data_IF_910466077489
#
_entry.id   IF_910466077489
#
_cell.length_a   1.000
_cell.length_b   1.000
_cell.length_c   1.000
_cell.angle_alpha   90.00
_cell.angle_beta   90.00
_cell.angle_gamma   90.00
#
_symmetry.space_group_name_H-M   'P 1'
#
loop_
_entity.id
_entity.type
_entity.pdbx_description
1 polymer ?
#
# COMPACT_ATOMS: atom_id res chain seq x y z
N UNK A 1 -9.91 4.35 -21.28
CA UNK A 1 -8.35 5.24 -21.50
C UNK A 1 -7.48 4.34 -21.46
N UNK A 2 -6.47 3.87 -22.46
CA UNK A 2 -5.08 3.11 -21.31
C UNK A 2 -4.22 4.12 -20.85
N UNK A 3 -4.70 3.91 -19.56
CA UNK A 3 -3.66 4.53 -18.78
C UNK A 3 -1.92 3.84 -18.79
N UNK A 4 -1.40 4.98 -18.96
CA UNK A 4 0.09 4.90 -19.32
C UNK A 4 0.84 4.74 -17.51
N UNK A 5 1.86 3.88 -17.40
CA UNK A 5 2.69 3.88 -15.98
C UNK A 5 2.87 5.04 -15.29
N UNK A 6 3.12 6.12 -16.00
CA UNK A 6 3.20 7.68 -15.02
C UNK A 6 1.81 7.60 -14.59
N UNK A 7 0.87 7.82 -15.01
CA UNK A 7 -0.68 8.13 -14.68
C UNK A 7 -1.10 7.51 -13.34
N UNK A 8 -0.63 5.73 -13.52
CA UNK A 8 -1.13 4.69 -12.76
C UNK A 8 -0.27 5.59 -11.54
N UNK A 9 1.30 5.77 -11.55
CA UNK A 9 2.06 5.84 -10.32
C UNK A 9 1.22 6.96 -9.63
N UNK A 10 1.04 8.21 -10.11
CA UNK A 10 0.53 8.90 -9.67
C UNK A 10 -0.85 9.19 -9.11
N UNK A 11 -1.65 8.30 -9.84
CA UNK A 11 -2.67 8.36 -8.94
C UNK A 11 -2.46 7.43 -7.64
N UNK A 12 -2.08 6.29 -7.48
CA UNK A 12 -1.61 5.83 -6.61
C UNK A 12 -0.85 6.38 -5.43
N UNK A 13 0.08 6.75 -5.73
CA UNK A 13 0.97 8.27 -4.99
C UNK A 13 -0.22 8.60 -4.64
N UNK A 14 -0.81 9.85 -5.34
CA UNK A 14 -1.86 10.71 -4.75
C UNK A 14 -3.12 9.74 -3.42
N UNK A 15 -3.25 8.85 -3.75
CA UNK A 15 -3.71 7.67 -2.72
C UNK A 15 -2.88 7.50 -1.25
N UNK A 16 -2.02 7.35 -1.70
CA UNK A 16 -0.69 7.07 -0.24
C UNK A 16 -0.48 8.51 0.46
N UNK A 17 -0.36 9.45 -0.54
CA UNK A 17 -0.44 10.98 0.44
C UNK A 17 -1.68 11.32 1.46
N UNK A 18 -2.89 10.57 1.16
CA UNK A 18 -3.84 10.86 1.85
C UNK A 18 -3.29 10.43 3.12
N UNK A 19 -2.43 9.11 3.39
CA UNK A 19 -2.34 8.73 5.06
C UNK A 19 -1.19 9.75 6.13
N UNK A 20 -0.88 10.62 5.44
CA UNK A 20 0.12 11.68 5.75
C UNK A 20 -0.72 12.67 6.28
N UNK A 21 -0.11 13.03 7.53
CA UNK A 21 0.13 12.45 8.61
C UNK A 21 -0.77 11.20 8.93
N UNK A 22 -0.45 10.39 9.95
CA UNK A 22 0.85 9.98 10.49
C UNK A 22 1.54 9.24 10.04
N UNK A 23 1.75 9.14 8.99
CA UNK A 23 2.64 8.43 8.49
C UNK A 23 3.92 9.32 7.58
N UNK A 24 4.81 8.82 7.28
CA UNK A 24 5.95 10.02 7.25
C UNK A 24 6.49 9.30 5.89
N UNK A 25 6.48 9.95 4.39
CA UNK A 25 7.01 9.48 3.19
C UNK A 25 8.21 9.22 3.41
N UNK A 26 8.92 7.87 2.44
CA UNK A 26 10.04 7.60 2.27
C UNK A 26 10.42 8.36 0.37
N UNK A 27 10.85 8.45 0.13
CA UNK A 27 11.53 8.68 -1.63
C UNK A 27 12.74 8.11 -1.59
N UNK A 28 13.15 6.63 -2.36
CA UNK A 28 14.27 6.01 -2.55
C UNK A 28 14.48 6.32 -4.12
N UNK A 29 15.26 6.58 -4.61
CA UNK A 29 15.57 7.20 -6.34
C UNK A 29 15.27 6.05 -7.09
N UNK A 30 15.87 4.33 -6.81
CA UNK A 30 15.21 3.64 -7.19
C UNK A 30 13.70 3.74 -8.01
N UNK A 31 13.57 3.49 -8.88
CA UNK A 31 12.48 2.84 -9.88
C UNK A 31 10.91 4.36 -9.30
N UNK A 32 11.54 5.21 -8.62
CA UNK A 32 10.61 6.33 -8.24
C UNK A 32 9.78 5.67 -6.91
N UNK A 33 10.33 5.21 -6.33
CA UNK A 33 9.85 4.18 -5.12
C UNK A 33 9.31 5.15 -3.85
N UNK A 34 8.27 5.43 -3.44
CA UNK A 34 7.59 6.21 -2.57
C UNK A 34 6.73 5.40 -1.57
N UNK A 35 7.32 5.16 -0.39
CA UNK A 35 6.69 4.19 1.12
C UNK A 35 6.54 5.04 2.11
N UNK A 36 5.76 4.19 2.96
CA UNK A 36 4.74 5.02 4.09
C UNK A 36 5.32 4.09 5.05
N UNK A 37 5.57 5.30 5.91
CA UNK A 37 6.40 4.55 7.28
C UNK A 37 5.31 5.11 8.70
N UNK A 38 5.06 4.67 9.58
CA UNK A 38 5.23 5.21 10.61
C UNK A 38 6.10 5.26 11.60
N UNK A 39 6.63 6.30 11.98
CA UNK A 39 7.66 6.59 12.63
C UNK A 39 8.03 6.48 14.03
N UNK A 40 7.17 5.83 14.41
CA UNK A 40 7.50 5.54 15.70
C UNK A 40 7.32 3.76 16.31
N UNK A 41 7.99 3.43 17.22
CA UNK A 41 8.17 2.25 17.87
C UNK A 41 6.77 1.70 17.87
N UNK A 42 6.47 0.54 17.28
CA UNK A 42 5.30 -0.11 17.69
C UNK A 42 5.87 -1.81 17.66
N UNK A 43 4.44 -2.91 18.75
CA UNK A 43 5.13 -3.85 19.10
C UNK A 43 4.28 -4.90 17.97
N UNK A 44 5.04 -5.29 16.76
CA UNK A 44 4.02 -6.92 15.83
C UNK A 44 4.29 -8.04 15.90
N UNK A 45 3.54 -8.87 16.49
CA UNK A 45 3.74 -10.48 16.41
C UNK A 45 4.69 -10.82 17.57
N UNK A 46 4.51 -10.09 18.49
CA UNK A 46 5.66 -9.83 19.91
C UNK A 46 7.22 -9.41 19.77
N UNK A 47 7.52 -8.56 18.25
CA UNK A 47 8.57 -8.00 18.50
C UNK A 47 7.99 -6.47 18.17
N UNK A 48 9.35 -5.97 18.53
CA UNK A 48 9.63 -4.42 18.94
C UNK A 48 10.42 -4.25 17.56
N UNK A 49 9.60 -3.35 16.85
CA UNK A 49 9.94 -2.01 15.65
C UNK A 49 10.36 -0.97 16.02
N UNK A 50 11.52 -0.23 15.49
CA UNK A 50 11.49 1.19 15.66
C UNK A 50 10.40 2.00 14.74
N UNK A 51 9.90 1.18 13.76
CA UNK A 51 9.23 1.88 12.46
C UNK A 51 7.91 0.87 11.77
N UNK A 52 7.15 1.32 11.29
CA UNK A 52 6.24 0.46 11.08
C UNK A 52 6.47 0.69 9.26
N UNK A 53 6.81 -0.06 8.76
CA UNK A 53 6.23 0.04 7.14
C UNK A 53 4.30 -0.19 6.81
N UNK A 54 3.94 0.70 6.14
CA UNK A 54 2.61 0.10 5.78
C UNK A 54 2.33 0.07 4.63
N UNK A 55 3.23 0.53 3.59
CA UNK A 55 2.61 0.35 2.02
C UNK A 55 3.74 1.51 0.99
N UNK A 56 3.09 1.22 0.24
CA UNK A 56 4.38 2.03 -1.03
C UNK A 56 3.98 1.82 -2.50
N UNK A 57 4.41 2.59 -3.09
CA UNK A 57 4.39 2.53 -4.81
C UNK A 57 5.32 2.64 -5.59
N UNK A 58 6.11 1.53 -6.53
CA UNK A 58 7.05 2.05 -7.52
C UNK A 58 6.84 1.75 -9.03
N UNK A 59 7.32 2.33 -9.38
CA UNK A 59 7.53 2.38 -10.96
C UNK A 59 8.24 1.70 -11.88
N UNK A 60 8.04 0.52 -12.06
CA UNK A 60 8.89 -0.35 -13.21
C UNK A 60 7.95 -0.47 -14.93
N UNK A 61 9.41 -0.41 -15.86
CA UNK A 61 9.05 -0.17 -16.92
C UNK A 61 7.28 -0.74 -17.65
N UNK A 62 7.03 -2.25 -17.35
CA UNK A 62 5.93 -2.71 -17.66
C UNK A 62 4.87 -2.51 -16.43
N UNK A 63 4.60 -1.94 -15.51
CA UNK A 63 3.57 -2.38 -14.40
C UNK A 63 3.71 -0.84 -13.23
N UNK A 64 3.38 -0.70 -12.20
CA UNK A 64 3.23 -0.02 -10.99
C UNK A 64 3.15 -1.40 -9.97
N UNK A 65 3.89 -0.97 -9.32
CA UNK A 65 3.87 -2.27 -8.19
C UNK A 65 3.07 -1.27 -7.00
N UNK A 66 2.19 -1.61 -6.45
CA UNK A 66 1.89 -1.12 -5.22
C UNK A 66 2.24 -2.42 -3.57
N UNK A 67 2.41 -2.13 -2.95
CA UNK A 67 2.92 -2.75 -1.64
C UNK A 67 2.13 -2.16 -0.39
N UNK A 68 1.18 -3.27 -0.13
CA UNK A 68 0.53 -3.18 1.35
C UNK A 68 0.62 -4.12 2.18
N UNK A 69 1.58 -3.44 2.96
CA UNK A 69 1.86 -4.13 4.42
C UNK A 69 1.15 -5.28 5.16
N UNK A 70 0.01 -4.70 5.52
CA UNK A 70 -1.36 -5.27 6.08
C UNK A 70 -1.55 -6.71 5.52
N UNK A 71 -1.71 -7.05 4.47
CA UNK A 71 -1.88 -8.27 4.24
C UNK A 71 -0.84 -9.03 4.27
N UNK A 72 0.37 -8.34 4.25
CA UNK A 72 1.42 -9.67 4.79
C UNK A 72 1.56 -9.39 6.41
N UNK A 73 1.40 -8.64 7.34
CA UNK A 73 1.44 -8.75 8.81
C UNK A 73 0.08 -9.11 9.37
N UNK A 74 -0.92 -9.39 8.67
CA UNK A 74 -2.68 -9.96 9.04
C UNK A 74 -3.06 -10.27 7.86
N UNK A 75 -2.36 -11.70 7.20
CA UNK A 75 -2.81 -11.95 5.92
C UNK A 75 -4.48 -12.89 6.03
N UNK A 76 -4.86 -12.88 7.27
CA UNK A 76 -5.97 -13.55 7.33
C UNK A 76 -7.13 -12.55 7.80
N UNK A 77 -6.97 -11.28 7.91
CA UNK A 77 -7.56 -9.90 7.81
C UNK A 77 -8.01 -9.58 6.71
N UNK A 78 -7.19 -9.81 5.73
CA UNK A 78 -6.94 -9.49 4.50
C UNK A 78 -7.24 -10.54 3.59
N UNK A 79 -7.14 -11.49 3.71
CA UNK A 79 -7.53 -12.48 2.80
C UNK A 79 -9.06 -13.00 1.80
N UNK A 80 -9.43 -11.98 1.92
CA UNK A 80 -10.96 -11.56 1.30
C UNK A 80 -10.02 -10.26 0.16
N UNK A 81 -9.35 -10.31 -0.97
CA UNK A 81 -8.80 -9.46 -1.74
C UNK A 81 -10.32 -9.65 -2.98
N UNK A 82 -10.66 -8.02 -3.61
CA UNK A 82 -11.02 -7.91 -4.11
C UNK A 82 -11.20 -8.59 -5.49
N UNK A 83 -12.62 -9.14 -6.41
CA UNK A 83 -11.80 -9.99 -7.72
C UNK A 83 -11.31 -9.01 -8.70
N UNK A 84 -10.96 -7.41 -8.39
CA UNK A 84 -10.30 -7.01 -9.17
C UNK A 84 -8.81 -6.89 -9.01
N UNK A 85 -8.47 -7.07 -7.55
CA UNK A 85 -7.19 -6.86 -7.26
C UNK A 85 -6.80 -8.67 -7.12
N UNK A 86 -6.89 -9.25 -7.26
CA UNK A 86 -6.32 -10.70 -6.78
C UNK A 86 -5.60 -11.46 -8.24
N UNK A 87 -6.07 -10.73 -9.22
CA UNK A 87 -5.28 -11.09 -10.47
C UNK A 87 -3.72 -10.60 -10.41
N UNK A 88 -4.24 -9.07 -9.88
CA UNK A 88 -2.62 -8.00 -9.85
C UNK A 88 -1.86 -8.63 -8.94
N UNK A 89 -2.62 -9.27 -7.82
CA UNK A 89 -1.76 -9.92 -6.42
C UNK A 89 -0.17 -10.65 -6.98
N UNK A 90 0.98 -10.50 -6.60
CA UNK A 90 2.38 -11.02 -6.96
C UNK A 90 2.78 -11.34 -5.80
N UNK A 91 3.68 -12.62 -5.92
CA UNK A 91 3.68 -13.12 -3.79
C UNK A 91 2.48 -12.95 -2.64
N UNK A 92 3.04 -12.49 -1.81
CA UNK A 92 2.38 -12.09 -0.47
C UNK A 92 1.81 -11.07 -0.30
N UNK A 93 2.08 -9.83 -1.17
CA UNK A 93 1.79 -8.44 -0.37
C UNK A 93 1.55 -7.34 -1.61
N UNK A 94 2.49 -7.26 -2.61
CA UNK A 94 3.01 -6.46 -4.29
C UNK A 94 1.40 -6.76 -5.00
N UNK A 95 1.27 -6.29 -5.77
CA UNK A 95 -0.14 -5.95 -6.81
C UNK A 95 0.82 -5.38 -8.04
N UNK A 96 0.76 -6.12 -8.88
CA UNK A 96 1.40 -5.17 -10.62
C UNK A 96 0.34 -5.22 -11.36
N UNK A 97 0.23 -3.80 -11.25
CA UNK A 97 -0.98 -2.74 -11.82
C UNK A 97 -0.23 -2.46 -13.18
N UNK A 98 -0.98 -3.26 -14.42
CA UNK A 98 -0.34 -2.56 -15.41
C UNK A 98 -1.89 -1.84 -16.32
N UNK A 99 -2.99 -1.94 -15.62
CA UNK A 99 -3.80 -0.70 -15.68
C UNK A 99 -4.77 -0.68 -15.26
N UNK A 100 -5.24 0.73 -14.59
CA UNK A 100 -5.82 0.97 -13.45
C UNK A 100 -7.44 1.90 -13.95
N UNK A 101 -8.04 0.83 -14.42
CA UNK A 101 -9.62 1.44 -14.77
C UNK A 101 -10.06 1.97 -13.22
N UNK A 102 -11.30 2.52 -13.46
CA UNK A 102 -11.89 3.04 -11.98
C UNK A 102 -12.01 2.27 -11.32
N UNK A 103 -12.11 0.87 -11.39
CA UNK A 103 -12.43 0.36 -10.76
C UNK A 103 -11.74 -0.33 -9.54
N UNK A 104 -10.62 -0.57 -10.47
CA UNK A 104 -8.91 -0.98 -9.69
C UNK A 104 -8.74 0.11 -8.51
N UNK A 105 -8.53 0.99 -9.17
CA UNK A 105 -8.35 2.33 -8.49
C UNK A 105 -9.36 2.44 -7.18
N UNK A 106 -10.19 1.88 -7.15
CA UNK A 106 -11.46 2.72 -6.32
C UNK A 106 -11.32 0.91 -4.76
N UNK A 107 -11.13 0.38 -5.99
CA UNK A 107 -10.74 -1.17 -4.77
C UNK A 107 -9.44 -1.02 -3.66
N UNK A 108 -8.62 -0.09 -5.05
CA UNK A 108 -7.18 -0.26 -4.21
C UNK A 108 -7.34 1.23 -3.11
N UNK A 109 -7.92 1.83 -2.91
CA UNK A 109 -8.33 2.88 -2.08
C UNK A 109 -9.11 2.18 -0.95
N UNK A 110 -10.05 1.41 -1.23
CA UNK A 110 -10.50 0.83 -0.15
C UNK A 110 -10.28 -0.45 0.82
N UNK A 111 -8.88 -0.80 -0.03
CA UNK A 111 -8.09 -1.73 0.71
C UNK A 111 -6.90 -1.15 1.37
N UNK A 112 -6.59 0.22 0.83
CA UNK A 112 -5.69 1.20 2.09
C UNK A 112 -6.16 1.47 3.03
N UNK A 113 -7.53 1.71 2.95
CA UNK A 113 -8.69 2.77 4.10
C UNK A 113 -8.57 1.68 4.88
N UNK A 114 -8.79 0.58 4.53
CA UNK A 114 -9.49 -0.90 5.45
C UNK A 114 -7.95 -0.89 6.16
N UNK A 115 -6.90 -1.06 5.52
CA UNK A 115 -5.78 -1.05 5.86
C UNK A 115 -5.31 -0.62 7.17
N UNK A 116 -5.29 1.07 7.00
CA UNK A 116 -5.37 2.04 7.22
C UNK A 116 -5.62 1.76 8.70
N UNK A 117 -7.42 1.66 8.81
CA UNK A 117 -7.80 2.00 9.97
C UNK A 117 -8.09 0.66 11.11
N UNK A 118 -7.38 -0.51 10.51
CA UNK A 118 -7.06 -1.30 10.91
C UNK A 118 -6.27 -1.21 11.85
N UNK A 119 -4.95 -0.83 11.42
CA UNK A 119 -3.44 -0.68 12.11
C UNK A 119 -4.39 0.39 12.91
N UNK A 120 -4.66 1.36 13.04
CA UNK A 120 -5.33 2.24 13.81
C UNK A 120 -6.25 1.38 15.15
N UNK A 121 -6.78 0.50 14.85
CA UNK A 121 -8.03 -0.32 15.34
C UNK A 121 -6.83 -0.99 16.45
N UNK A 122 -5.69 -1.53 15.67
CA UNK A 122 -4.56 -2.23 16.78
C UNK A 122 -3.55 -1.48 17.45
N UNK A 123 -3.72 -0.23 17.65
CA UNK A 123 -2.52 0.56 18.58
C UNK A 123 -1.30 0.92 17.10
N UNK A 124 -1.03 0.20 16.22
CA UNK A 124 -0.08 0.15 15.34
C UNK A 124 -0.02 1.26 14.43
N UNK A 125 -0.53 2.31 14.33
CA UNK A 125 -0.72 3.80 14.27
C UNK A 125 -1.71 4.63 14.63
N UNK A 126 -0.94 5.80 14.93
CA UNK A 126 -1.84 6.78 15.80
C UNK A 126 -3.05 6.95 15.21
N UNK A 127 -4.27 7.22 16.15
CA UNK A 127 -5.64 8.06 15.60
C UNK A 127 -5.25 9.08 15.02
#
# INVERSE_FOLDING_TARGET
MNTIIPEIYSSIHSLLDHYVPPLVPRADGKNNRYDMYYPFEVELAGRKYPELYFGGVAAYEKYVGLYFFPIYSHPNEFADIPPSLRPLLKGKSCFHIKKAENQVLGDIKAMLDNGFAFYQAKGLIAK
#
